data_IF_565039981505
#
_entry.id   IF_565039981505
#
_cell.length_a   1.000
_cell.length_b   1.000
_cell.length_c   1.000
_cell.angle_alpha   90.00
_cell.angle_beta   90.00
_cell.angle_gamma   90.00
#
_symmetry.space_group_name_H-M   'P 1'
#
loop_
_entity.id
_entity.type
_entity.pdbx_description
1 polymer ?
#
# COMPACT_ATOMS: atom_id res chain seq x y z
N UNK A 1 40.16 26.51 38.44
CA UNK A 1 39.61 27.24 37.41
C UNK A 1 38.27 26.01 36.50
N UNK A 2 36.79 26.20 36.85
CA UNK A 2 35.70 25.32 36.19
C UNK A 2 35.61 25.84 34.73
N UNK A 3 35.34 24.56 34.26
CA UNK A 3 34.94 24.97 33.03
C UNK A 3 33.44 24.17 32.59
N UNK A 4 32.85 25.56 32.30
CA UNK A 4 31.32 25.69 32.31
C UNK A 4 30.68 24.17 31.17
N UNK A 5 30.64 23.29 31.65
CA UNK A 5 29.62 22.43 30.76
C UNK A 5 27.88 22.75 30.73
N UNK A 6 27.63 23.90 29.35
CA UNK A 6 26.02 24.06 29.12
C UNK A 6 25.59 22.98 29.14
N UNK A 7 24.72 22.88 29.87
CA UNK A 7 23.56 21.48 29.66
C UNK A 7 23.17 21.73 27.85
N UNK A 8 23.10 21.08 27.42
CA UNK A 8 22.10 21.03 26.13
C UNK A 8 20.47 21.08 26.88
N UNK A 9 19.71 21.96 26.60
CA UNK A 9 18.60 21.69 27.03
C UNK A 9 17.71 20.45 25.73
N UNK A 10 16.90 19.36 26.82
CA UNK A 10 16.40 18.15 26.46
C UNK A 10 15.23 18.69 24.95
N UNK A 11 14.65 19.79 25.26
CA UNK A 11 13.33 20.29 24.65
C UNK A 11 13.07 20.61 23.01
N UNK A 12 14.07 20.11 22.40
CA UNK A 12 14.54 20.99 21.09
C UNK A 12 14.29 19.59 19.82
N UNK A 13 13.58 18.55 20.20
CA UNK A 13 13.22 17.53 19.25
C UNK A 13 12.03 16.93 19.06
N UNK A 14 11.17 18.36 19.14
CA UNK A 14 9.72 18.13 18.25
C UNK A 14 9.66 18.87 17.21
N UNK A 15 10.17 19.13 16.33
CA UNK A 15 9.51 19.17 15.20
C UNK A 15 9.02 18.32 14.42
N UNK A 16 7.39 18.92 14.92
CA UNK A 16 6.33 18.18 13.88
C UNK A 16 6.22 19.09 12.25
N UNK A 17 6.78 18.56 11.69
CA UNK A 17 6.77 18.37 10.14
C UNK A 17 5.51 17.70 10.19
N UNK A 18 4.27 19.08 9.79
CA UNK A 18 3.36 18.75 9.46
C UNK A 18 3.03 18.53 7.55
N UNK A 19 3.07 16.72 8.09
CA UNK A 19 3.04 16.37 6.06
C UNK A 19 1.61 16.81 5.68
N UNK A 20 2.08 17.21 4.54
CA UNK A 20 0.19 17.34 4.09
C UNK A 20 -0.24 16.96 3.26
N UNK A 21 -0.73 15.76 4.33
CA UNK A 21 -1.78 14.91 3.59
C UNK A 21 -2.93 15.59 2.05
N UNK A 22 -2.99 15.05 1.32
CA UNK A 22 -3.40 14.95 0.08
C UNK A 22 -3.07 16.09 -0.74
N UNK A 23 -2.30 16.48 -1.06
CA UNK A 23 -2.25 17.62 -2.15
C UNK A 23 -1.96 17.24 -4.03
N UNK A 24 -2.82 17.63 -4.46
CA UNK A 24 -2.87 17.41 -6.34
C UNK A 24 -1.97 17.06 -6.54
N UNK A 25 -1.34 16.77 -7.86
CA UNK A 25 -0.49 16.48 -8.44
C UNK A 25 -0.03 17.54 -9.11
N UNK A 26 0.47 18.40 -9.20
CA UNK A 26 1.24 19.63 -9.96
C UNK A 26 2.24 19.38 -10.96
N UNK A 27 2.06 17.96 -11.75
CA UNK A 27 3.01 17.26 -12.90
C UNK A 27 1.99 16.53 -13.75
N UNK A 28 2.07 16.22 -15.17
CA UNK A 28 1.51 15.46 -15.73
C UNK A 28 1.95 14.00 -15.19
N UNK A 29 1.08 13.59 -15.66
CA UNK A 29 1.19 11.84 -15.72
C UNK A 29 2.16 10.91 -17.09
N UNK A 30 3.16 10.77 -16.37
CA UNK A 30 3.85 10.31 -17.42
C UNK A 30 4.75 9.14 -17.84
N UNK A 31 4.35 8.34 -19.02
CA UNK A 31 4.88 7.34 -19.26
C UNK A 31 6.49 6.48 -19.09
N UNK A 32 6.57 5.61 -18.62
CA UNK A 32 7.93 4.89 -18.46
C UNK A 32 8.09 3.77 -19.26
N UNK A 33 9.55 3.69 -20.64
CA UNK A 33 9.82 2.65 -21.17
C UNK A 33 9.53 1.53 -20.41
N UNK A 34 9.19 0.72 -20.85
CA UNK A 34 9.50 -0.88 -20.53
C UNK A 34 10.54 -1.46 -21.25
N UNK A 35 11.86 -1.63 -20.15
CA UNK A 35 13.20 -2.61 -20.54
C UNK A 35 12.54 -3.77 -19.95
N UNK A 36 12.55 -4.92 -21.09
CA UNK A 36 12.13 -6.24 -21.42
C UNK A 36 10.60 -6.80 -20.47
N UNK A 37 10.82 -6.75 -19.62
CA UNK A 37 9.41 -7.28 -18.58
C UNK A 37 9.61 -6.14 -17.32
N UNK A 38 9.77 -5.05 -17.77
CA UNK A 38 9.61 -4.11 -15.97
C UNK A 38 8.96 -3.77 -16.38
N UNK A 39 7.49 -3.82 -16.22
CA UNK A 39 6.05 -3.21 -16.20
C UNK A 39 5.82 -3.51 -14.87
N UNK A 40 5.76 -4.68 -14.25
CA UNK A 40 5.50 -4.61 -12.74
C UNK A 40 6.14 -3.23 -11.88
N UNK A 41 7.37 -3.07 -11.80
CA UNK A 41 7.99 -2.14 -11.42
C UNK A 41 7.69 -0.79 -12.21
N UNK A 42 7.12 -0.81 -13.77
CA UNK A 42 6.89 0.28 -14.07
C UNK A 42 5.44 0.57 -13.23
N UNK A 43 4.67 -0.11 -13.49
CA UNK A 43 3.37 0.27 -13.00
C UNK A 43 3.07 0.78 -11.38
N UNK A 44 4.33 0.22 -10.81
CA UNK A 44 4.40 0.34 -8.63
C UNK A 44 5.10 2.12 -8.74
N UNK A 45 6.15 2.41 -9.56
CA UNK A 45 6.59 3.57 -9.82
C UNK A 45 5.44 4.58 -10.16
N UNK A 46 4.41 4.16 -10.92
CA UNK A 46 3.23 4.86 -11.11
C UNK A 46 2.60 5.36 -9.76
N UNK A 47 2.32 4.33 -8.98
CA UNK A 47 1.88 4.41 -7.82
C UNK A 47 2.60 5.01 -6.27
N UNK A 48 3.97 4.91 -6.83
CA UNK A 48 4.49 5.38 -5.77
C UNK A 48 5.03 6.76 -6.08
N UNK A 49 5.09 7.25 -7.36
CA UNK A 49 4.83 8.84 -8.06
C UNK A 49 3.51 9.64 -6.99
N UNK A 50 2.07 8.30 -7.50
CA UNK A 50 1.18 9.27 -6.57
C UNK A 50 0.98 9.58 -5.37
N UNK A 51 2.12 8.82 -4.42
CA UNK A 51 2.26 8.85 -3.36
C UNK A 51 3.15 10.16 -2.80
N UNK A 52 2.71 11.10 -2.91
CA UNK A 52 3.58 12.30 -2.73
C UNK A 52 4.59 12.27 -1.65
N UNK A 53 3.77 11.76 -0.48
CA UNK A 53 3.93 11.72 0.84
C UNK A 53 5.33 11.12 0.82
N UNK A 54 5.45 10.24 -0.07
CA UNK A 54 6.65 9.62 -0.49
C UNK A 54 7.91 9.99 -0.71
N UNK A 55 7.38 10.73 -1.61
CA UNK A 55 8.73 11.49 -2.19
C UNK A 55 9.43 13.05 -1.29
N UNK A 56 8.32 13.38 -0.32
CA UNK A 56 8.22 14.72 0.52
C UNK A 56 9.43 13.83 1.54
N UNK A 57 8.90 12.66 2.19
CA UNK A 57 9.72 11.67 3.50
C UNK A 57 11.39 11.74 2.65
N UNK A 58 11.53 11.48 1.36
CA UNK A 58 12.61 11.06 0.62
C UNK A 58 13.37 12.25 0.37
N UNK A 59 12.68 13.21 0.32
CA UNK A 59 13.59 14.62 0.08
C UNK A 59 14.36 14.93 1.22
N UNK A 60 13.31 15.06 2.77
CA UNK A 60 13.88 14.67 3.79
C UNK A 60 15.54 14.45 4.05
N UNK A 61 15.39 13.23 3.61
CA UNK A 61 16.77 12.64 3.50
C UNK A 61 17.73 13.38 2.72
N UNK A 62 19.02 13.85 3.47
CA UNK A 62 19.96 14.32 2.80
C UNK A 62 21.36 13.18 3.31
N UNK A 63 21.69 12.28 2.00
CA UNK A 63 22.61 11.15 1.66
C UNK A 63 24.15 12.28 1.83
N UNK A 64 25.11 11.38 3.12
CA UNK A 64 26.51 11.52 2.81
C UNK A 64 27.03 11.79 1.54
N UNK A 65 28.20 11.99 1.16
CA UNK A 65 29.24 12.22 0.48
C UNK A 65 29.68 10.82 0.23
N UNK A 66 29.52 9.95 -1.06
CA UNK A 66 29.72 9.03 -1.57
C UNK A 66 28.86 7.82 -1.02
N UNK A 67 27.54 7.97 -0.89
CA UNK A 67 26.52 7.10 -0.46
C UNK A 67 26.63 5.88 -1.77
N UNK A 68 25.98 4.13 -1.27
CA UNK A 68 26.47 3.47 -2.43
C UNK A 68 25.35 3.79 -3.58
N UNK A 69 25.56 4.10 -4.99
CA UNK A 69 24.68 4.61 -6.38
C UNK A 69 24.03 2.92 -6.08
N UNK A 70 24.18 1.82 -5.45
CA UNK A 70 23.85 0.71 -5.36
C UNK A 70 21.98 0.97 -4.31
N UNK A 71 22.19 2.00 -3.75
CA UNK A 71 21.17 2.40 -2.86
C UNK A 71 19.46 2.35 -3.05
N UNK A 72 18.62 1.40 -3.07
CA UNK A 72 17.42 1.41 -3.40
C UNK A 72 16.53 2.80 -3.07
N UNK A 73 16.56 3.27 -2.24
CA UNK A 73 15.75 4.22 -1.70
C UNK A 73 16.11 5.79 -2.70
N UNK A 74 17.78 5.35 -2.53
CA UNK A 74 18.24 6.68 -3.19
C UNK A 74 17.94 6.92 -4.91
N UNK A 75 17.76 5.67 -5.51
CA UNK A 75 17.50 5.63 -6.87
C UNK A 75 16.32 5.59 -6.81
N UNK A 76 15.17 5.30 -5.44
CA UNK A 76 13.75 5.45 -6.17
C UNK A 76 13.17 7.24 -5.86
N UNK A 77 13.85 7.92 -5.10
CA UNK A 77 13.65 9.13 -4.79
C UNK A 77 14.45 9.71 -6.51
N UNK A 78 15.71 9.84 -6.72
CA UNK A 78 15.63 10.28 -8.04
C UNK A 78 15.28 9.30 -9.27
N UNK A 79 14.56 8.81 -9.83
CA UNK A 79 13.66 8.40 -10.12
C UNK A 79 12.06 8.99 -10.31
N UNK A 80 11.41 8.79 -8.60
CA UNK A 80 10.05 9.73 -8.41
C UNK A 80 10.67 11.20 -8.77
N UNK A 81 11.46 12.29 -8.32
CA UNK A 81 11.94 13.36 -9.33
C UNK A 81 12.51 13.84 -10.44
N UNK A 82 12.65 12.56 -11.19
CA UNK A 82 13.16 12.28 -12.80
C UNK A 82 11.42 12.57 -13.33
N UNK A 83 10.23 11.90 -12.74
CA UNK A 83 9.10 11.24 -13.45
C UNK A 83 8.56 12.43 -13.12
N UNK A 84 8.67 13.62 -12.20
CA UNK A 84 8.30 14.96 -12.20
C UNK A 84 8.80 16.01 -13.48
N UNK A 85 9.96 15.89 -13.85
CA UNK A 85 10.40 16.03 -15.05
C UNK A 85 10.25 15.87 -16.46
N UNK A 86 9.84 16.29 -17.20
CA UNK A 86 9.16 15.85 -18.61
C UNK A 86 10.67 16.43 -19.47
N UNK A 87 12.00 17.02 -19.16
CA UNK A 87 13.12 16.86 -19.76
C UNK A 87 13.74 15.41 -19.91
N UNK A 88 13.64 14.69 -18.72
CA UNK A 88 14.47 13.36 -17.93
C UNK A 88 14.06 12.54 -19.39
N UNK A 89 14.88 11.88 -20.76
CA UNK A 89 14.01 10.91 -21.27
C UNK A 89 14.23 9.57 -20.70
N UNK A 90 14.91 8.87 -19.23
CA UNK A 90 14.71 7.52 -19.00
C UNK A 90 14.34 7.71 -17.76
N UNK A 91 13.82 8.08 -16.75
CA UNK A 91 13.61 8.55 -15.15
C UNK A 91 13.55 7.56 -14.63
N UNK A 92 14.07 6.33 -14.53
CA UNK A 92 13.61 5.16 -14.00
C UNK A 92 14.94 3.71 -14.16
N UNK A 93 15.49 3.80 -15.32
CA UNK A 93 16.51 2.89 -15.74
C UNK A 93 17.66 2.81 -14.58
N UNK A 94 18.20 3.54 -13.75
CA UNK A 94 19.26 3.16 -13.05
C UNK A 94 18.25 2.93 -11.62
N UNK A 95 17.35 3.12 -11.22
CA UNK A 95 16.35 2.80 -10.17
C UNK A 95 16.16 0.53 -10.97
N UNK A 96 15.99 0.84 -12.34
CA UNK A 96 15.55 -0.89 -12.06
C UNK A 96 16.90 -1.66 -12.11
N UNK A 97 18.11 -0.95 -13.14
CA UNK A 97 19.46 -1.82 -12.82
C UNK A 97 20.14 -1.84 -10.79
N UNK A 98 19.27 -0.93 -10.21
CA UNK A 98 19.63 -1.18 -8.60
C UNK A 98 19.13 -2.42 -8.32
N UNK A 99 17.45 -2.07 -8.09
CA UNK A 99 16.77 -3.19 -8.00
C UNK A 99 17.66 -4.79 -8.41
N UNK A 100 17.43 -5.01 -9.92
CA UNK A 100 18.10 -5.87 -10.84
C UNK A 100 19.46 -6.48 -9.92
N UNK A 101 20.49 -5.86 -9.66
CA UNK A 101 21.73 -6.04 -8.28
C UNK A 101 21.45 -6.27 -7.08
N UNK A 102 20.35 -5.87 -6.62
CA UNK A 102 19.72 -6.06 -5.37
C UNK A 102 19.00 -7.08 -4.86
N UNK A 103 17.92 -7.18 -5.79
CA UNK A 103 16.78 -7.74 -4.86
C UNK A 103 15.81 -8.97 -5.86
N UNK A 104 15.94 -8.37 -7.26
CA UNK A 104 15.42 -9.04 -8.57
C UNK A 104 16.21 -9.70 -9.48
N UNK A 105 15.56 -10.60 -10.59
CA UNK A 105 16.28 -10.86 -11.44
C UNK A 105 15.58 -10.42 -12.98
N UNK A 106 16.94 -10.05 -13.66
CA UNK A 106 16.42 -9.21 -14.85
C UNK A 106 15.33 -10.49 -15.95
N UNK A 107 14.78 -9.88 -16.39
CA UNK A 107 14.46 -10.95 -17.47
C UNK A 107 13.10 -11.60 -16.95
N UNK A 108 12.64 -11.33 -15.75
CA UNK A 108 11.88 -12.89 -15.00
C UNK A 108 10.38 -11.72 -14.69
N UNK A 109 9.33 -12.44 -14.68
CA UNK A 109 7.88 -11.88 -14.61
C UNK A 109 8.43 -12.00 -12.96
N UNK A 110 8.15 -10.67 -12.15
CA UNK A 110 8.05 -10.56 -10.74
C UNK A 110 6.26 -10.45 -10.65
N UNK A 111 6.06 -10.36 -9.16
CA UNK A 111 5.06 -10.25 -8.73
C UNK A 111 4.68 -8.60 -8.00
N UNK A 112 4.34 -8.10 -8.51
CA UNK A 112 4.03 -6.13 -7.85
C UNK A 112 3.97 -6.61 -6.28
N UNK A 113 3.26 -7.04 -5.52
CA UNK A 113 2.86 -7.48 -4.14
C UNK A 113 4.45 -7.40 -3.54
N UNK A 114 5.31 -8.18 -4.06
CA UNK A 114 6.60 -8.89 -3.70
C UNK A 114 7.37 -7.45 -3.89
N UNK A 115 7.55 -7.46 -5.12
CA UNK A 115 8.35 -5.78 -5.51
C UNK A 115 8.30 -4.82 -4.71
N UNK A 116 6.54 -4.56 -3.97
CA UNK A 116 6.45 -3.26 -3.11
C UNK A 116 6.99 -3.90 -1.89
N UNK A 117 7.03 -4.96 -1.35
CA UNK A 117 7.69 -4.96 -0.01
C UNK A 117 9.02 -4.92 -0.14
N UNK A 118 9.64 -5.62 -0.97
CA UNK A 118 11.26 -5.36 -0.97
C UNK A 118 11.85 -4.15 -0.89
N UNK A 119 10.94 -2.91 -1.63
CA UNK A 119 11.52 -1.70 -2.06
C UNK A 119 11.33 -1.30 -1.04
N UNK A 120 10.35 -1.76 0.16
CA UNK A 120 10.04 -0.73 1.60
C UNK A 120 10.88 -1.64 2.73
N UNK A 121 11.06 -3.05 2.79
CA UNK A 121 12.07 -3.39 3.55
C UNK A 121 13.31 -3.10 2.91
N UNK A 122 14.23 -2.88 1.77
CA UNK A 122 15.18 -1.96 1.46
C UNK A 122 15.06 -0.61 1.92
N UNK A 123 14.27 -0.04 2.02
CA UNK A 123 13.87 1.20 2.47
C UNK A 123 14.87 1.12 4.14
N UNK A 124 14.33 -0.16 5.04
CA UNK A 124 14.36 -0.11 6.18
C UNK A 124 15.81 -0.37 6.51
N UNK A 125 16.45 -1.37 5.99
CA UNK A 125 18.04 -1.73 5.16
C UNK A 125 18.76 -1.34 5.23
N UNK A 126 18.48 -0.58 3.98
CA UNK A 126 19.48 0.65 3.25
C UNK A 126 20.12 1.98 3.47
N UNK A 127 18.61 2.66 4.15
CA UNK A 127 19.09 3.91 4.66
C UNK A 127 19.68 4.06 6.36
N UNK A 128 20.60 5.35 6.23
CA UNK A 128 21.13 4.85 7.52
C UNK A 128 20.45 5.92 8.45
N UNK A 129 19.62 6.98 7.94
CA UNK A 129 18.68 7.59 9.09
C UNK A 129 17.45 7.05 9.44
N UNK A 130 17.69 6.04 10.44
CA UNK A 130 16.60 5.36 10.92
C UNK A 130 15.01 6.34 11.41
N UNK A 131 15.35 7.26 11.40
CA UNK A 131 13.93 8.69 11.56
C UNK A 131 13.38 8.44 10.02
N UNK A 132 13.98 8.73 8.63
CA UNK A 132 13.38 8.87 7.79
C UNK A 132 13.02 7.25 7.67
N UNK A 133 13.82 6.40 7.75
CA UNK A 133 13.06 5.16 6.90
C UNK A 133 12.02 4.79 7.89
N UNK A 134 12.28 5.09 9.56
CA UNK A 134 10.69 4.71 10.02
C UNK A 134 9.18 5.49 9.63
N UNK A 135 9.82 6.78 8.93
CA UNK A 135 8.25 7.75 8.57
C UNK A 135 8.26 6.90 7.11
N UNK A 136 9.26 6.02 6.32
CA UNK A 136 8.50 5.22 5.19
C UNK A 136 7.90 4.27 5.83
N UNK A 137 8.36 3.60 6.83
CA UNK A 137 7.42 2.79 7.40
C UNK A 137 6.15 2.49 8.08
N UNK A 138 6.04 3.99 8.50
CA UNK A 138 4.49 4.34 9.26
C UNK A 138 3.55 5.01 7.98
N UNK A 139 4.16 5.23 6.54
CA UNK A 139 3.50 5.27 5.81
C UNK A 139 2.77 4.69 5.35
N UNK A 140 2.92 3.23 5.14
CA UNK A 140 2.29 2.15 4.80
C UNK A 140 2.04 0.89 5.99
N UNK A 141 2.41 0.91 7.33
CA UNK A 141 2.34 -0.07 8.36
C UNK A 141 1.34 0.11 8.88
N UNK A 142 0.58 -0.86 8.66
CA UNK A 142 -0.89 -1.64 9.11
C UNK A 142 -0.13 -2.63 10.62
N UNK A 143 -0.81 -2.40 11.96
CA UNK A 143 -0.41 -2.97 12.73
C UNK A 143 -1.93 -3.49 13.26
N UNK A 144 -1.42 -5.01 13.60
CA UNK A 144 -2.28 -5.97 14.03
C UNK A 144 -1.96 -6.61 14.78
N UNK A 145 -2.99 -7.31 15.67
CA UNK A 145 -2.11 -8.28 17.15
C UNK A 145 -2.97 -9.76 16.23
N UNK A 146 -2.02 -10.54 16.41
CA UNK A 146 -2.47 -12.29 16.29
C UNK A 146 -3.00 -12.52 17.95
N UNK A 147 -4.07 -13.20 17.71
CA UNK A 147 -4.77 -13.66 18.91
C UNK A 147 -5.05 -15.29 18.60
N UNK A 148 -4.84 -16.17 19.76
CA UNK A 148 -5.16 -17.26 19.71
C UNK A 148 -5.87 -18.06 20.85
N UNK A 149 -6.93 -18.55 20.89
CA UNK A 149 -7.91 -18.95 21.93
C UNK A 149 -7.54 -20.58 22.26
N UNK A 150 -7.02 -20.78 23.49
CA UNK A 150 -6.52 -21.81 23.66
C UNK A 150 -8.82 -22.57 23.68
N UNK A 151 -9.01 -23.76 23.55
CA UNK A 151 -10.46 -24.41 23.82
C UNK A 151 -10.63 -24.57 25.11
N UNK A 152 -9.20 -25.89 25.75
CA UNK A 152 -9.74 -25.79 27.37
C UNK A 152 -9.65 -25.46 28.49
N UNK A 153 -8.56 -24.10 28.15
CA UNK A 153 -8.32 -23.36 29.24
C UNK A 153 -8.59 -21.95 29.33
N UNK A 154 -8.59 -21.33 28.04
CA UNK A 154 -9.65 -20.23 27.77
C UNK A 154 -8.25 -19.26 27.79
N UNK A 155 -6.49 -19.64 27.82
CA UNK A 155 -6.10 -18.57 27.28
C UNK A 155 -5.98 -18.26 26.22
N UNK A 156 -5.18 -16.85 26.42
CA UNK A 156 -5.67 -15.82 25.27
C UNK A 156 -4.39 -15.36 24.35
N UNK A 157 -2.94 -16.01 23.88
CA UNK A 157 -2.32 -15.65 23.54
C UNK A 157 -2.28 -14.91 22.76
N UNK A 158 -1.36 -13.64 22.42
CA UNK A 158 -1.37 -12.52 21.92
C UNK A 158 0.28 -12.02 21.71
N UNK A 159 -0.05 -11.54 19.65
CA UNK A 159 1.24 -11.50 19.05
C UNK A 159 0.98 -10.21 18.83
N UNK A 160 1.27 -9.27 18.41
CA UNK A 160 2.10 -8.05 17.72
C UNK A 160 2.70 -8.25 16.56
N UNK A 161 1.76 -7.78 15.46
CA UNK A 161 2.77 -7.91 14.15
C UNK A 161 2.39 -6.47 13.20
N UNK A 162 2.74 -6.69 11.90
CA UNK A 162 2.68 -5.33 10.96
C UNK A 162 2.92 -6.26 9.75
N UNK A 163 2.18 -5.28 8.94
CA UNK A 163 1.79 -5.43 7.21
C UNK A 163 2.61 -3.73 6.28
N UNK A 164 2.88 -4.41 5.33
CA UNK A 164 2.85 -3.22 4.35
C UNK A 164 1.53 -3.02 3.68
N UNK A 165 0.98 -4.46 3.17
CA UNK A 165 -0.10 -4.54 2.49
C UNK A 165 -1.10 -5.70 3.13
N UNK A 166 -2.17 -5.42 2.81
CA UNK A 166 -3.74 -6.16 3.23
C UNK A 166 -3.58 -7.21 2.30
N UNK A 167 -3.38 -8.65 2.58
CA UNK A 167 -3.23 -9.43 1.47
C UNK A 167 -4.73 -10.11 1.54
N UNK A 168 -5.94 -9.77 1.25
CA UNK A 168 -7.13 -10.59 0.87
C UNK A 168 -7.12 -11.69 0.18
N UNK A 169 -7.55 -12.70 0.38
CA UNK A 169 -8.35 -13.91 0.19
C UNK A 169 -9.43 -13.38 -1.40
N UNK A 170 -9.59 -13.92 -2.43
CA UNK A 170 -10.57 -13.78 -2.95
C UNK A 170 -11.28 -15.08 -3.30
N UNK A 171 -12.41 -15.46 -3.71
CA UNK A 171 -13.39 -16.36 -3.54
C UNK A 171 -13.91 -16.16 -4.77
N UNK A 172 -13.86 -17.63 -5.65
CA UNK A 172 -14.57 -17.98 -6.90
C UNK A 172 -15.80 -17.60 -6.71
N UNK A 173 -16.51 -17.02 -6.26
CA UNK A 173 -17.61 -16.06 -6.46
C UNK A 173 -17.94 -14.34 -6.73
N UNK A 174 -19.00 -13.85 -6.76
CA UNK A 174 -18.23 -12.22 -6.69
C UNK A 174 -18.24 -12.16 -4.83
N UNK A 175 -17.17 -10.78 -4.92
CA UNK A 175 -16.40 -10.32 -3.67
C UNK A 175 -16.51 -8.84 -3.75
N UNK A 176 -16.75 -8.39 -2.41
CA UNK A 176 -16.80 -7.07 -2.30
C UNK A 176 -15.39 -6.71 -1.41
N UNK A 177 -14.84 -5.67 -0.98
CA UNK A 177 -13.36 -4.84 -0.86
C UNK A 177 -14.29 -5.63 0.94
N UNK A 178 -14.87 -4.70 1.14
CA UNK A 178 -15.75 -4.80 3.02
C UNK A 178 -15.96 -6.70 3.10
N UNK A 179 -16.06 -6.94 2.59
CA UNK A 179 -16.34 -9.20 2.43
C UNK A 179 -15.34 -9.60 2.45
N UNK A 180 -14.19 -9.22 1.80
CA UNK A 180 -13.05 -9.65 1.76
C UNK A 180 -12.16 -9.62 3.29
N UNK A 181 -12.60 -7.75 3.83
CA UNK A 181 -11.65 -7.46 4.51
C UNK A 181 -12.34 -7.95 5.94
N UNK A 182 -13.30 -8.59 6.01
CA UNK A 182 -14.60 -8.91 6.88
C UNK A 182 -13.90 -10.58 7.18
N UNK A 183 -13.87 -11.03 5.68
CA UNK A 183 -13.16 -12.54 6.16
C UNK A 183 -11.72 -12.41 6.67
N UNK A 184 -10.81 -11.52 6.03
CA UNK A 184 -9.44 -11.38 6.65
C UNK A 184 -9.31 -11.46 8.17
N UNK A 185 -10.16 -10.70 9.02
CA UNK A 185 -10.03 -10.70 10.23
C UNK A 185 -11.28 -11.77 11.17
N UNK A 186 -11.72 -12.52 10.29
CA UNK A 186 -12.38 -13.36 10.80
C UNK A 186 -12.16 -14.21 12.19
N UNK A 187 -12.80 -14.85 13.11
CA UNK A 187 -12.58 -15.69 13.58
C UNK A 187 -12.35 -17.01 13.06
N UNK A 188 -10.86 -17.85 13.21
CA UNK A 188 -11.48 -18.99 12.39
C UNK A 188 -10.70 -19.99 13.56
N UNK A 189 -11.71 -21.32 13.67
CA UNK A 189 -11.29 -22.39 14.52
C UNK A 189 -9.82 -22.71 13.29
N UNK A 190 -8.77 -23.21 14.29
CA UNK A 190 -7.57 -24.03 13.77
C UNK A 190 -7.95 -25.28 13.22
N UNK A 191 -7.61 -25.80 12.13
CA UNK A 191 -7.94 -27.54 12.23
C UNK A 191 -7.30 -28.29 12.79
N UNK A 192 -7.12 -29.91 12.90
CA UNK A 192 -7.10 -30.26 13.83
C UNK A 192 -5.05 -30.38 13.43
N UNK A 193 -4.65 -30.38 12.15
CA UNK A 193 -3.58 -30.61 11.87
C UNK A 193 -2.64 -29.33 12.34
N UNK A 194 -3.37 -28.45 12.52
CA UNK A 194 -2.80 -27.01 13.11
C UNK A 194 -3.07 -26.61 14.88
N UNK A 195 -3.42 -27.30 15.46
CA UNK A 195 -2.96 -27.67 17.28
C UNK A 195 -2.39 -26.68 17.31
N UNK A 196 -2.76 -25.64 18.45
CA UNK A 196 -1.62 -24.62 18.96
C UNK A 196 -0.90 -25.18 20.44
N UNK A 197 0.32 -25.23 20.70
CA UNK A 197 0.62 -26.02 22.27
C UNK A 197 0.65 -24.52 22.68
N UNK A 198 -0.37 -24.70 23.94
CA UNK A 198 -0.95 -24.33 25.13
C UNK A 198 -0.04 -24.54 26.37
N UNK A 199 0.70 -23.31 26.42
CA UNK A 199 1.32 -23.26 27.88
C UNK A 199 0.82 -23.69 28.85
N UNK A 200 -0.25 -23.12 29.28
CA UNK A 200 -0.68 -23.55 30.62
C UNK A 200 -1.23 -25.29 30.68
N UNK A 201 -1.97 -25.90 29.50
CA UNK A 201 -2.48 -27.16 29.38
C UNK A 201 -1.23 -28.28 28.88
N UNK A 202 0.24 -27.37 28.90
CA UNK A 202 1.12 -27.88 28.90
C UNK A 202 1.12 -29.23 27.37
N UNK A 203 0.38 -28.83 26.57
CA UNK A 203 0.05 -29.78 25.16
C UNK A 203 -0.90 -29.08 24.17
N UNK A 204 -0.63 -29.80 23.18
CA UNK A 204 -1.45 -29.02 21.41
C UNK A 204 -2.76 -29.14 21.93
N UNK A 205 -3.71 -27.95 22.00
CA UNK A 205 -5.41 -27.72 21.76
C UNK A 205 -5.53 -27.57 20.69
N UNK A 206 -6.81 -27.59 20.32
CA UNK A 206 -7.50 -27.15 19.86
C UNK A 206 -8.15 -25.69 20.13
N UNK A 207 -7.60 -25.15 19.18
CA UNK A 207 -7.45 -22.96 19.30
C UNK A 207 -8.63 -22.75 18.43
N UNK A 208 -8.46 -21.37 18.56
CA UNK A 208 -9.43 -20.31 17.16
C UNK A 208 -8.35 -19.15 17.39
N UNK A 209 -8.22 -18.56 15.66
CA UNK A 209 -7.29 -17.46 15.76
C UNK A 209 -8.17 -16.49 14.82
N UNK A 210 -7.72 -15.44 15.35
CA UNK A 210 -7.76 -14.02 14.77
C UNK A 210 -6.94 -13.44 14.76
N UNK A 211 -6.95 -11.86 13.61
CA UNK A 211 -6.42 -11.11 14.02
C UNK A 211 -7.37 -9.76 14.31
N UNK A 212 -6.45 -8.82 15.20
CA UNK A 212 -7.38 -7.77 15.57
C UNK A 212 -6.66 -6.39 14.86
N UNK A 213 -7.35 -5.33 14.57
CA UNK A 213 -6.54 -4.29 13.86
C UNK A 213 -6.32 -3.20 15.09
N UNK A 214 -4.92 -2.96 15.28
CA UNK A 214 -4.61 -1.88 15.93
C UNK A 214 -4.75 -0.44 15.39
N UNK A 215 -4.28 -0.43 13.76
CA UNK A 215 -4.22 1.13 13.40
C UNK A 215 -3.83 0.86 12.19
N UNK A 216 -4.42 1.96 11.24
CA UNK A 216 -4.15 1.87 9.90
C UNK A 216 -3.07 3.00 9.33
N UNK A 217 -2.84 2.85 8.20
CA UNK A 217 -1.89 3.77 7.60
C UNK A 217 -1.83 4.83 7.29
N UNK A 218 -1.47 6.10 6.95
CA UNK A 218 -1.95 7.17 5.52
C UNK A 218 -2.04 6.97 4.69
N UNK A 219 -1.34 5.84 4.23
CA UNK A 219 -1.56 5.60 2.52
C UNK A 219 -2.10 3.49 3.10
N UNK A 220 -2.99 3.34 2.65
CA UNK A 220 -3.39 1.62 2.73
C UNK A 220 -3.03 1.16 1.79
N UNK A 221 -2.37 0.11 1.35
CA UNK A 221 -1.96 -0.69 0.61
C UNK A 221 -3.14 -1.99 0.34
N UNK A 222 -4.13 -2.34 -0.44
CA UNK A 222 -4.54 -3.65 -0.20
C UNK A 222 -4.03 -4.53 -1.79
N UNK A 223 -3.92 -5.94 -1.19
CA UNK A 223 -3.47 -6.83 -2.03
C UNK A 223 -4.62 -7.81 -2.08
N UNK A 224 -4.94 -7.62 -3.66
CA UNK A 224 -6.30 -8.97 -3.79
C UNK A 224 -5.42 -10.15 -4.44
N UNK A 225 -5.11 -11.26 -3.55
CA UNK A 225 -4.38 -12.30 -3.78
C UNK A 225 -5.22 -13.23 -4.76
N UNK A 226 -5.10 -12.61 -6.41
CA UNK A 226 -5.59 -13.47 -7.19
C UNK A 226 -5.04 -14.83 -7.80
N UNK A 227 -4.03 -14.97 -7.33
CA UNK A 227 -2.87 -16.17 -7.43
C UNK A 227 -3.04 -17.18 -6.43
N UNK A 228 -3.28 -18.62 -6.89
CA UNK A 228 -3.91 -19.52 -6.14
C UNK A 228 -3.17 -20.48 -6.51
N UNK A 229 -2.24 -21.38 -5.16
CA UNK A 229 -1.43 -23.01 -6.23
C UNK A 229 -2.82 -23.97 -5.21
N UNK A 230 -3.61 -24.53 -6.86
CA UNK A 230 -3.69 -25.96 -6.45
C UNK A 230 -3.23 -26.78 -7.19
N UNK A 231 -2.81 -27.34 -5.80
CA UNK A 231 -1.88 -29.44 -6.32
C UNK A 231 -1.12 -29.07 -6.84
N UNK A 232 -0.04 -27.88 -6.72
CA UNK A 232 0.97 -27.70 -7.83
C UNK A 232 1.07 -26.90 -9.03
N UNK A 233 -0.06 -26.28 -9.27
CA UNK A 233 -0.11 -25.72 -10.61
C UNK A 233 -0.78 -24.11 -9.85
N UNK A 234 -0.09 -23.23 -10.37
CA UNK A 234 -0.28 -21.58 -9.75
C UNK A 234 -1.37 -21.34 -11.04
N UNK A 235 -3.20 -21.15 -10.55
CA UNK A 235 -3.52 -20.10 -11.34
C UNK A 235 -4.50 -18.83 -11.37
N UNK A 236 -4.79 -18.34 -11.50
CA UNK A 236 -5.04 -16.66 -11.68
C UNK A 236 -6.58 -16.77 -11.90
N UNK A 237 -7.17 -16.14 -10.43
CA UNK A 237 -8.88 -15.94 -10.29
C UNK A 237 -8.76 -14.34 -11.33
N UNK A 238 -9.99 -14.36 -11.60
CA UNK A 238 -10.67 -13.28 -12.35
C UNK A 238 -11.90 -13.08 -11.69
N UNK A 239 -12.37 -13.87 -10.99
CA UNK A 239 -13.91 -13.16 -10.11
C UNK A 239 -13.71 -12.31 -9.43
N UNK A 240 -14.91 -11.48 -10.12
CA UNK A 240 -15.56 -10.24 -9.15
C UNK A 240 -14.85 -9.82 -7.82
N UNK A 241 -14.33 -8.75 -7.90
CA UNK A 241 -13.84 -7.91 -6.99
C UNK A 241 -14.42 -6.67 -6.83
N UNK A 242 -15.25 -6.04 -6.04
CA UNK A 242 -16.04 -4.74 -6.14
C UNK A 242 -15.36 -4.08 -5.01
N UNK A 243 -15.18 -2.61 -5.29
CA UNK A 243 -13.83 -2.08 -4.51
C UNK A 243 -14.58 -0.33 -4.93
N UNK A 244 -14.97 0.43 -3.40
CA UNK A 244 -15.14 1.34 -3.90
C UNK A 244 -14.42 2.45 -4.30
N UNK A 245 -14.45 3.94 -5.11
CA UNK A 245 -13.43 4.92 -4.87
C UNK A 245 -13.16 5.50 -3.48
N UNK A 246 -14.15 5.50 -2.70
CA UNK A 246 -13.91 6.28 -1.32
C UNK A 246 -14.78 5.37 -0.20
N UNK A 247 -14.22 5.06 1.41
CA UNK A 247 -14.73 4.17 1.80
C UNK A 247 -14.66 5.14 3.46
N UNK A 248 -15.69 4.75 4.48
CA UNK A 248 -15.29 4.88 5.70
C UNK A 248 -14.72 3.51 6.11
N UNK A 249 -13.63 3.79 7.62
CA UNK A 249 -12.92 3.05 8.32
C UNK A 249 -13.94 1.91 9.02
N UNK A 250 -15.15 1.96 9.40
CA UNK A 250 -16.72 1.03 9.49
C UNK A 250 -16.12 0.13 8.53
N UNK A 251 -16.00 -0.05 7.08
CA UNK A 251 -15.88 -1.55 6.67
C UNK A 251 -14.05 -1.92 7.66
N UNK A 252 -13.68 -1.89 8.51
CA UNK A 252 -13.20 -2.49 9.08
C UNK A 252 -13.42 -2.67 10.75
N UNK A 253 -15.12 -3.26 10.56
CA UNK A 253 -15.84 -3.13 12.24
C UNK A 253 -15.27 -4.54 12.16
N UNK A 254 -15.18 -6.00 11.61
CA UNK A 254 -15.31 -7.11 11.85
C UNK A 254 -13.55 -7.17 12.81
N UNK A 255 -12.58 -6.40 12.38
CA UNK A 255 -11.32 -6.13 12.99
C UNK A 255 -10.57 -5.88 14.24
N UNK A 256 -12.49 -4.86 14.57
CA UNK A 256 -12.19 -3.78 16.20
C UNK A 256 -12.31 -4.89 17.30
N UNK A 257 -11.25 -4.64 18.04
CA UNK A 257 -10.71 -5.15 19.81
C UNK A 257 -12.20 -4.29 20.63
N UNK A 258 -13.22 -5.30 21.28
CA UNK A 258 -13.71 -4.30 22.30
C UNK A 258 -12.97 -3.58 23.17
N UNK A 259 -12.38 -3.22 23.29
CA UNK A 259 -11.04 -2.20 23.70
C UNK A 259 -10.11 -1.04 23.10
N UNK A 260 -10.31 -1.07 21.95
CA UNK A 260 -9.56 -0.27 21.06
C UNK A 260 -10.22 1.07 20.68
N UNK A 261 -9.71 2.02 21.45
CA UNK A 261 -10.05 3.71 21.36
C UNK A 261 -8.82 3.87 19.47
N UNK A 262 -8.31 3.19 18.85
CA UNK A 262 -7.35 3.09 17.73
C UNK A 262 -8.14 3.41 16.05
N UNK A 263 -9.50 3.17 16.11
CA UNK A 263 -10.64 3.28 14.71
C UNK A 263 -11.59 4.32 15.16
N UNK A 264 -10.81 5.35 14.88
CA UNK A 264 -12.19 6.63 14.78
C UNK A 264 -12.94 6.64 13.65
N UNK A 265 -14.10 6.10 14.36
CA UNK A 265 -15.27 5.82 13.46
C UNK A 265 -15.20 6.90 11.80
N UNK A 266 -15.36 8.01 12.03
CA UNK A 266 -14.77 9.49 10.73
C UNK A 266 -13.86 9.24 10.08
N UNK A 267 -12.90 8.01 9.69
CA UNK A 267 -11.76 8.10 9.23
C UNK A 267 -12.77 7.73 7.66
N UNK A 268 -11.89 7.96 6.62
CA UNK A 268 -12.42 8.28 5.04
C UNK A 268 -11.02 7.92 3.99
N UNK A 269 -10.76 6.74 3.50
CA UNK A 269 -9.98 6.37 2.43
C UNK A 269 -10.46 6.55 1.21
N UNK A 270 -9.96 7.32 0.17
CA UNK A 270 -9.76 7.72 -1.69
C UNK A 270 -9.03 6.77 -2.01
N UNK A 271 -9.39 5.78 -2.78
CA UNK A 271 -8.30 5.09 -3.98
C UNK A 271 -8.06 6.31 -4.45
N UNK A 272 -6.76 6.10 -4.86
CA UNK A 272 -6.00 6.91 -5.98
C UNK A 272 -4.91 6.29 -7.16
N UNK A 273 -4.59 4.92 -6.88
CA UNK A 273 -4.11 4.35 -7.43
C UNK A 273 -4.46 2.48 -7.67
N UNK A 274 -4.17 1.87 -8.36
CA UNK A 274 -4.70 1.07 -8.90
C UNK A 274 -4.00 0.47 -9.79
N UNK A 275 -3.12 -0.99 -9.11
CA UNK A 275 -1.87 -1.52 -9.86
C UNK A 275 -2.81 -2.60 -10.54
N UNK A 276 -3.36 -3.30 -11.91
CA UNK A 276 -3.98 -4.11 -12.54
C UNK A 276 -2.73 -4.72 -13.31
N UNK A 277 -3.12 -6.38 -13.28
CA UNK A 277 -2.70 -7.27 -13.80
C UNK A 277 -3.34 -8.12 -14.95
N UNK A 278 -2.96 -8.10 -16.66
CA UNK A 278 -3.66 -8.22 -17.56
C UNK A 278 -2.82 -9.64 -17.80
N UNK A 279 -3.38 -11.05 -18.20
CA UNK A 279 -3.20 -11.83 -18.67
C UNK A 279 -3.36 -12.86 -17.87
N UNK A 280 -2.43 -13.72 -17.10
CA UNK A 280 -2.41 -15.50 -16.58
C UNK A 280 -1.47 -15.30 -15.30
N UNK A 281 -1.61 -16.61 -14.77
CA UNK A 281 -0.44 -16.77 -13.84
C UNK A 281 1.33 -16.85 -14.57
N UNK A 282 1.08 -17.74 -15.73
CA UNK A 282 2.48 -18.13 -16.50
C UNK A 282 2.74 -16.80 -17.12
N UNK A 283 2.24 -15.81 -17.83
CA UNK A 283 2.41 -14.73 -18.84
C UNK A 283 1.52 -13.74 -18.52
N UNK A 284 1.95 -12.44 -17.90
CA UNK A 284 0.90 -11.61 -18.03
C UNK A 284 1.73 -10.46 -18.25
N UNK A 285 0.90 -8.98 -18.20
CA UNK A 285 1.30 -7.52 -18.24
C UNK A 285 0.91 -6.28 -17.01
N UNK A 286 1.75 -5.71 -16.57
CA UNK A 286 1.62 -4.67 -15.50
C UNK A 286 1.08 -3.67 -15.88
N UNK A 287 0.23 -3.00 -15.48
CA UNK A 287 -0.23 -1.54 -15.77
C UNK A 287 -1.15 -0.59 -14.34
N UNK A 288 -1.08 0.41 -14.86
CA UNK A 288 -1.29 0.95 -13.17
C UNK A 288 -3.01 2.25 -13.77
N UNK A 289 -4.04 2.38 -12.91
CA UNK A 289 -4.70 3.69 -12.93
C UNK A 289 -4.10 4.48 -11.97
N UNK A 290 -3.79 5.91 -12.06
CA UNK A 290 -3.80 7.10 -11.17
C UNK A 290 -4.74 7.70 -11.07
N UNK A 291 -4.89 7.87 -9.77
CA UNK A 291 -5.86 9.56 -9.84
C UNK A 291 -4.87 10.52 -9.29
N UNK A 292 -5.25 11.76 -10.11
CA UNK A 292 -4.47 13.35 -10.20
C UNK A 292 -5.16 14.18 -10.29
N UNK A 293 -5.22 14.98 -9.52
CA UNK A 293 -6.02 16.50 -9.80
C UNK A 293 -7.67 16.73 -10.08
N UNK A 294 -8.62 15.11 -9.46
CA UNK A 294 -9.93 14.71 -9.93
C UNK A 294 -9.87 13.99 -10.93
N UNK A 295 -8.87 13.93 -12.04
CA UNK A 295 -8.96 12.75 -12.84
C UNK A 295 -8.37 11.75 -13.17
N UNK A 296 -8.75 10.86 -13.42
CA UNK A 296 -8.30 9.37 -13.60
C UNK A 296 -7.13 9.08 -14.90
N UNK A 297 -6.15 8.95 -15.23
CA UNK A 297 -4.96 8.61 -15.70
C UNK A 297 -5.11 6.93 -15.91
N UNK A 298 -4.82 6.43 -17.46
CA UNK A 298 -4.26 5.18 -17.33
C UNK A 298 -2.83 4.55 -17.92
N UNK A 299 -2.01 4.07 -17.02
CA UNK A 299 -0.55 4.02 -17.84
C UNK A 299 -0.12 3.04 -18.33
N UNK A 300 0.38 2.70 -19.27
CA UNK A 300 0.48 1.64 -19.75
C UNK A 300 2.33 1.40 -20.61
N UNK A 301 3.16 1.46 -18.98
CA UNK A 301 4.84 1.81 -19.89
C UNK A 301 4.86 3.33 -20.17
N UNK A 302 5.26 3.56 -21.98
CA UNK A 302 5.72 4.66 -22.57
C UNK A 302 4.06 5.46 -22.44
N UNK A 303 3.03 4.78 -22.56
CA UNK A 303 1.78 5.10 -23.16
C UNK A 303 0.84 5.55 -21.69
N UNK A 304 0.70 6.54 -21.81
CA UNK A 304 0.11 7.60 -21.00
C UNK A 304 -1.87 8.25 -21.53
N UNK A 305 -2.69 7.91 -21.07
CA UNK A 305 -3.44 8.56 -21.37
C UNK A 305 -5.03 8.40 -20.35
N UNK A 306 -5.36 9.91 -20.61
CA UNK A 306 -6.81 10.41 -19.84
C UNK A 306 -7.70 9.14 -19.26
N UNK A 307 -8.59 8.72 -18.04
CA UNK A 307 -8.65 7.85 -18.17
C UNK A 307 -10.56 8.10 -17.27
N UNK A 308 -11.54 7.40 -16.89
CA UNK A 308 -12.37 7.66 -15.92
C UNK A 308 -12.19 6.65 -14.85
N UNK A 309 -13.02 6.57 -14.21
CA UNK A 309 -13.46 5.71 -12.85
C UNK A 309 -14.59 4.66 -13.67
N UNK A 310 -15.26 4.73 -14.59
CA UNK A 310 -15.99 3.58 -14.92
C UNK A 310 -14.80 2.33 -15.82
N UNK A 311 -13.63 3.05 -16.28
CA UNK A 311 -12.15 2.58 -16.75
C UNK A 311 -12.14 1.13 -15.74
N UNK A 312 -11.86 2.54 -14.50
CA UNK A 312 -11.16 1.97 -13.06
C UNK A 312 -11.92 0.33 -12.87
N UNK A 313 -13.49 0.85 -12.93
CA UNK A 313 -14.19 -0.34 -12.35
C UNK A 313 -14.32 -1.79 -13.53
N UNK A 314 -14.14 -1.51 -14.60
CA UNK A 314 -13.53 -2.41 -15.37
C UNK A 314 -12.38 -3.80 -15.37
N UNK A 315 -11.55 -3.44 -14.32
CA UNK A 315 -10.66 -4.14 -13.17
C UNK A 315 -11.02 -4.89 -12.37
N UNK A 316 -12.49 -4.88 -12.22
CA UNK A 316 -13.35 -5.64 -10.74
C UNK A 316 -13.38 -7.00 -11.10
N UNK A 317 -12.80 -7.23 -12.10
CA UNK A 317 -13.27 -8.86 -12.99
C UNK A 317 -13.83 -9.14 -13.76
N UNK A 318 -14.57 -10.56 -14.25
CA UNK A 318 -15.31 -11.40 -14.61
C UNK A 318 -16.05 -10.65 -15.85
N UNK A 319 -15.58 -9.54 -16.52
CA UNK A 319 -15.81 -8.42 -17.59
C UNK A 319 -15.07 -9.18 -19.06
N UNK A 320 -16.12 -10.32 -19.78
CA UNK A 320 -15.82 -10.87 -20.94
C UNK A 320 -15.78 -9.84 -22.02
N UNK A 321 -16.79 -8.77 -22.13
CA UNK A 321 -17.19 -8.16 -22.99
C UNK A 321 -16.09 -7.33 -23.94
N UNK A 322 -14.46 -7.70 -23.96
CA UNK A 322 -13.38 -6.90 -24.56
C UNK A 322 -12.21 -8.03 -24.92
N UNK A 323 -12.27 -8.96 -24.34
CA UNK A 323 -10.91 -10.09 -24.53
C UNK A 323 -9.77 -10.23 -23.95
N UNK A 324 -9.72 -9.05 -23.33
CA UNK A 324 -8.19 -8.79 -22.65
C UNK A 324 -8.71 -8.84 -20.45
N UNK A 325 -7.84 -10.29 -20.07
CA UNK A 325 -8.65 -10.85 -19.07
C UNK A 325 -7.39 -9.86 -17.86
N UNK A 326 -7.95 -8.16 -17.72
CA UNK A 326 -7.51 -7.68 -16.91
C UNK A 326 -7.77 -7.40 -15.52
N UNK A 327 -7.32 -7.77 -14.27
CA UNK A 327 -7.89 -7.55 -13.01
C UNK A 327 -7.45 -6.37 -12.45
N UNK A 328 -7.47 -5.73 -11.41
CA UNK A 328 -6.80 -5.03 -10.35
C UNK A 328 -6.28 -6.00 -9.22
N UNK A 329 -4.90 -5.92 -9.12
CA UNK A 329 -4.43 -6.41 -8.20
C UNK A 329 -3.45 -6.16 -6.71
N UNK A 330 -3.38 -4.65 -6.94
CA UNK A 330 -3.17 -3.94 -6.02
C UNK A 330 -3.98 -2.47 -5.91
N UNK A 331 -4.78 -2.28 -4.36
CA UNK A 331 -5.58 -1.29 -4.55
C UNK A 331 -4.33 -0.10 -3.50
N UNK A 332 -4.42 1.43 -3.48
CA UNK A 332 -3.60 2.50 -2.66
C UNK A 332 -4.85 3.16 -2.57
N UNK A 333 -4.96 3.41 -1.32
CA UNK A 333 -5.75 4.25 -0.94
C UNK A 333 -5.19 5.49 0.13
N UNK A 334 -5.30 6.22 0.00
CA UNK A 334 -5.19 7.77 0.79
C UNK A 334 -6.14 7.89 1.93
N UNK A 335 -5.36 7.74 3.21
CA UNK A 335 -6.54 8.28 4.29
C UNK A 335 -7.23 10.36 3.89
N UNK A 336 -8.10 10.33 3.81
CA UNK A 336 -8.74 11.53 3.69
C UNK A 336 -8.01 12.53 4.89
N UNK A 337 -7.74 13.82 5.42
CA UNK A 337 -7.44 14.96 6.31
C UNK A 337 -9.04 15.30 6.30
N UNK A 338 -9.24 15.59 7.90
CA UNK A 338 -10.72 16.22 8.29
C UNK A 338 -10.61 17.50 7.74
N UNK A 339 -9.54 17.99 7.20
CA UNK A 339 -9.68 19.82 6.89
C UNK A 339 -9.69 19.87 5.23
N UNK A 340 -10.50 19.07 4.49
CA UNK A 340 -10.51 18.91 2.80
C UNK A 340 -11.94 19.98 2.86
N UNK A 341 -12.83 19.90 3.54
CA UNK A 341 -14.72 19.88 3.46
C UNK A 341 -14.94 21.10 4.06
N UNK A 342 -13.97 21.77 4.56
CA UNK A 342 -14.62 23.87 5.10
C UNK A 342 -14.32 24.13 4.32
N UNK A 343 -14.70 24.51 2.91
CA UNK A 343 -14.44 25.71 2.19
C UNK A 343 -15.15 25.27 0.74
N UNK A 344 -16.10 25.64 0.81
CA UNK A 344 -17.29 25.93 -0.22
C UNK A 344 -18.35 25.91 -0.39
N UNK A 345 -19.54 26.07 0.55
CA UNK A 345 -20.80 26.16 0.88
C UNK A 345 -21.34 27.50 1.27
N UNK A 346 -20.34 28.47 1.81
CA UNK A 346 -21.00 29.47 2.80
C UNK A 346 -20.56 30.68 2.06
N UNK A 347 -20.76 31.14 0.76
CA UNK A 347 -20.65 32.03 0.16
C UNK A 347 -21.55 32.38 -1.17
N UNK A 348 -22.47 31.57 -1.30
CA UNK A 348 -23.70 32.09 -2.31
C UNK A 348 -24.87 31.77 -1.81
N UNK A 349 -25.51 32.46 -0.43
CA UNK A 349 -26.84 32.49 -0.26
C UNK A 349 -27.22 34.24 0.65
N UNK A 350 -26.23 34.99 0.28
CA UNK A 350 -26.82 36.51 0.49
C UNK A 350 -27.07 37.51 -0.47
N UNK A 351 -27.35 36.84 -1.89
CA UNK A 351 -27.70 38.14 -2.51
C UNK A 351 -29.04 37.83 -2.75
N UNK A 352 -30.41 37.28 -2.30
CA UNK A 352 -32.08 37.69 -2.89
C UNK A 352 -32.87 37.17 -1.42
N UNK A 353 -32.33 38.55 -0.43
CA UNK A 353 -33.20 39.61 -0.12
C UNK A 353 -32.48 40.75 0.61
N UNK A 354 -32.90 41.80 -0.14
CA UNK A 354 -33.86 43.23 0.56
C UNK A 354 -33.46 44.40 -0.96
#
# INVERSE_FOLDING_TARGET
MGKNYSKMDPRSLHRSSSLNYGRSLNYEVRGLFNYSLSCCVNALLQSFSATTELLDILNIWHPSDGIDERNVPLQLRKALEAMRDISHSAPHKDFLNCLYRQAIRPSTQQDADEIFHIILNLSQKQMPDAAVAQEIRSLYEIKVETQVVCSKCEFIHRAPSSLFSLPLAIWERENTLKGCINSFFKLQKLPDSEKFYCDRCDEKQPSTHEMKLVSLPPILCVHLKRFRNDDGFTRKLFSEVTFPETFSTEIFAAAQSENADGLKADEWYSLYAVVVHIGTAMFGHYTAFIHSDQEWYYADDSCVRQSTWAEVRETYGESHRYGQRRTAYLLLYRKKSRNSTVGNTAALNEHYMN
#
